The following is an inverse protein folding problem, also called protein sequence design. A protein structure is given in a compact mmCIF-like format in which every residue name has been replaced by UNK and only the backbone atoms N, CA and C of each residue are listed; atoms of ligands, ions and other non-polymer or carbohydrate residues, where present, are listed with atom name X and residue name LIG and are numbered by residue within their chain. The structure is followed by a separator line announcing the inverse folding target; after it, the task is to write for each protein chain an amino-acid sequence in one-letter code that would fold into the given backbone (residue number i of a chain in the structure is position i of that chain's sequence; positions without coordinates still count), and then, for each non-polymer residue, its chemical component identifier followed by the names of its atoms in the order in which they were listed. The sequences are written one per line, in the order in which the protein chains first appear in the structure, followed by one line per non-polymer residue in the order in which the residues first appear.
data_IF_472099310169
#
_entry.id   IF_472099310169
#
_cell.length_a   1.000
_cell.length_b   1.000
_cell.length_c   1.000
_cell.angle_alpha   90.00
_cell.angle_beta   90.00
_cell.angle_gamma   90.00
#
_symmetry.space_group_name_H-M   'P 1'
#
loop_
_entity.id
_entity.type
_entity.pdbx_description
1 polymer ?
#
# COMPACT_ATOMS: atom_id res chain seq x y z
N UNK A 1 52.38 -22.32 -43.27
CA UNK A 1 51.54 -22.46 -43.48
C UNK A 1 50.30 -22.63 -43.16
N UNK A 2 49.85 -21.46 -43.10
CA UNK A 2 48.42 -21.15 -44.13
C UNK A 2 47.17 -21.70 -43.77
N UNK A 3 46.11 -21.03 -43.37
CA UNK A 3 45.48 -20.17 -43.76
C UNK A 3 44.58 -20.01 -45.13
N UNK A 4 43.32 -19.40 -45.14
CA UNK A 4 41.89 -19.79 -46.03
C UNK A 4 41.22 -20.91 -45.41
N UNK A 5 40.11 -20.65 -45.89
CA UNK A 5 38.86 -19.28 -45.46
C UNK A 5 38.19 -18.95 -47.27
N UNK A 6 36.97 -19.90 -47.22
CA UNK A 6 35.79 -19.14 -47.85
C UNK A 6 35.57 -19.43 -49.54
N UNK A 7 34.10 -19.51 -49.51
CA UNK A 7 33.32 -19.11 -51.30
C UNK A 7 33.15 -20.78 -51.91
N UNK A 8 31.97 -20.60 -52.10
CA UNK A 8 31.27 -21.17 -53.16
C UNK A 8 30.95 -20.75 -54.50
N UNK A 9 30.80 -21.29 -55.74
CA UNK A 9 30.09 -20.79 -56.60
C UNK A 9 29.65 -21.74 -57.60
N UNK A 10 28.33 -21.95 -57.98
CA UNK A 10 28.15 -22.28 -59.71
C UNK A 10 28.26 -23.76 -59.68
N UNK A 11 27.07 -24.18 -61.07
CA UNK A 11 26.23 -23.34 -61.54
C UNK A 11 25.38 -24.39 -62.69
N UNK A 12 23.86 -24.95 -62.71
CA UNK A 12 23.10 -25.49 -63.82
C UNK A 12 21.93 -25.52 -63.38
N UNK A 13 20.82 -25.35 -64.00
CA UNK A 13 20.36 -24.12 -65.82
C UNK A 13 19.55 -25.05 -66.37
N UNK A 14 17.54 -24.67 -66.08
CA UNK A 14 17.34 -24.38 -66.72
C UNK A 14 16.65 -23.28 -67.17
N UNK A 15 15.72 -23.36 -68.19
CA UNK A 15 14.79 -22.28 -68.86
C UNK A 15 13.84 -22.86 -69.00
N UNK A 16 13.05 -21.55 -69.68
CA UNK A 16 11.77 -21.47 -70.49
C UNK A 16 10.88 -20.91 -68.90
N UNK A 17 9.68 -19.90 -68.91
CA UNK A 17 8.91 -18.89 -69.72
C UNK A 17 7.67 -19.65 -70.80
N UNK A 18 6.61 -19.03 -70.86
CA UNK A 18 6.03 -17.87 -70.40
C UNK A 18 4.82 -18.39 -69.03
N UNK A 19 3.85 -17.40 -68.89
CA UNK A 19 3.27 -16.31 -69.48
C UNK A 19 2.44 -15.31 -68.37
N UNK A 20 1.28 -14.45 -68.83
CA UNK A 20 0.94 -13.38 -67.97
C UNK A 20 -0.86 -13.42 -67.83
N UNK A 21 -1.48 -13.95 -66.84
CA UNK A 21 -3.00 -13.59 -66.63
C UNK A 21 -3.61 -13.41 -65.46
N UNK A 22 -4.51 -12.27 -65.17
CA UNK A 22 -5.57 -12.55 -64.21
C UNK A 22 -5.22 -11.65 -62.61
N UNK A 23 -4.39 -10.61 -63.18
CA UNK A 23 -4.06 -9.90 -61.75
C UNK A 23 -5.40 -8.92 -61.30
N UNK A 24 -5.86 -8.36 -62.22
CA UNK A 24 -7.21 -7.20 -61.97
C UNK A 24 -8.19 -7.25 -60.90
N UNK A 25 -9.29 -8.83 -61.46
CA UNK A 25 -10.05 -9.09 -60.57
C UNK A 25 -10.46 -9.26 -59.37
N UNK A 26 -9.27 -10.14 -59.20
CA UNK A 26 -9.02 -10.87 -57.54
C UNK A 26 -9.35 -9.60 -56.49
N UNK A 27 -8.52 -8.52 -57.38
CA UNK A 27 -8.30 -7.14 -56.02
C UNK A 27 -9.45 -5.91 -56.24
N UNK A 28 -10.36 -6.63 -57.28
CA UNK A 28 -11.99 -5.81 -56.88
C UNK A 28 -12.74 -5.99 -56.58
N UNK A 29 -12.45 -7.37 -56.14
CA UNK A 29 -13.73 -8.86 -55.24
C UNK A 29 -13.01 -8.25 -53.67
N UNK A 30 -11.64 -8.45 -53.16
CA UNK A 30 -11.16 -8.26 -51.78
C UNK A 30 -11.68 -6.77 -51.17
N UNK A 31 -11.87 -5.78 -52.33
CA UNK A 31 -11.86 -4.13 -51.90
C UNK A 31 -13.55 -4.25 -51.17
N UNK A 32 -14.41 -5.06 -52.36
CA UNK A 32 -15.42 -5.16 -52.28
C UNK A 32 -16.21 -5.92 -50.85
N UNK A 33 -15.43 -6.68 -50.27
CA UNK A 33 -15.83 -7.45 -49.08
C UNK A 33 -15.21 -6.75 -47.86
N UNK A 34 -14.25 -5.65 -47.82
CA UNK A 34 -13.62 -5.20 -46.82
C UNK A 34 -14.62 -4.33 -46.84
N UNK A 35 -15.14 -3.39 -47.60
CA UNK A 35 -16.08 -2.39 -47.46
C UNK A 35 -17.27 -2.65 -46.91
N UNK A 36 -17.66 -4.30 -47.85
CA UNK A 36 -19.68 -4.56 -47.15
C UNK A 36 -19.31 -5.18 -45.29
N UNK A 37 -17.98 -5.18 -45.10
CA UNK A 37 -17.68 -5.65 -43.75
C UNK A 37 -17.83 -4.11 -42.65
N UNK A 38 -17.03 -2.87 -43.19
CA UNK A 38 -16.96 -1.59 -42.58
C UNK A 38 -18.57 -1.33 -42.41
N UNK A 39 -19.28 -1.69 -43.14
CA UNK A 39 -20.66 -0.83 -43.74
C UNK A 39 -21.73 -1.72 -42.74
N UNK A 40 -21.89 -2.89 -42.10
CA UNK A 40 -22.11 -3.64 -41.87
C UNK A 40 -21.80 -3.87 -39.97
N UNK A 41 -20.41 -3.52 -39.77
CA UNK A 41 -20.49 -3.13 -38.16
C UNK A 41 -20.85 -2.13 -37.51
N UNK A 42 -21.08 -0.50 -38.48
CA UNK A 42 -21.56 0.16 -38.21
C UNK A 42 -22.99 0.72 -37.82
N UNK A 43 -24.04 -0.13 -38.55
CA UNK A 43 -24.97 -0.61 -38.45
C UNK A 43 -25.86 -1.16 -37.28
N UNK A 44 -25.10 -2.06 -36.44
CA UNK A 44 -25.25 -2.93 -35.44
C UNK A 44 -25.05 -2.31 -34.49
N UNK A 45 -24.09 -1.57 -34.36
CA UNK A 45 -24.00 -0.08 -32.81
C UNK A 45 -24.90 0.90 -32.69
N UNK A 46 -25.72 1.30 -33.35
CA UNK A 46 -26.54 1.94 -33.57
C UNK A 46 -27.98 1.61 -32.84
N UNK A 47 -28.48 0.23 -33.10
CA UNK A 47 -29.76 0.03 -32.62
C UNK A 47 -29.91 -0.89 -31.25
N UNK A 48 -28.52 -0.75 -30.12
CA UNK A 48 -28.51 -1.23 -29.00
C UNK A 48 -28.86 -0.16 -27.99
N UNK A 49 -28.80 1.12 -28.43
CA UNK A 49 -29.04 2.38 -27.55
C UNK A 49 -30.60 2.69 -27.49
N UNK A 50 -31.04 2.57 -28.16
CA UNK A 50 -32.38 2.95 -27.97
C UNK A 50 -33.88 2.01 -27.27
N UNK A 51 -33.12 0.95 -26.94
CA UNK A 51 -34.30 -0.17 -26.09
C UNK A 51 -34.29 -0.04 -24.82
N UNK A 52 -33.48 0.92 -23.88
CA UNK A 52 -33.56 0.71 -22.28
C UNK A 52 -33.46 1.88 -21.56
N UNK A 53 -34.42 2.96 -22.01
CA UNK A 53 -34.77 3.90 -21.89
C UNK A 53 -36.51 4.22 -21.51
N UNK A 54 -36.94 3.49 -21.18
CA UNK A 54 -38.60 3.39 -20.69
C UNK A 54 -38.81 1.97 -19.72
N UNK A 55 -38.27 2.03 -18.40
CA UNK A 55 -39.41 1.43 -17.48
C UNK A 55 -38.85 1.94 -15.80
N UNK A 56 -39.36 1.61 -14.90
CA UNK A 56 -39.30 1.92 -13.85
C UNK A 56 -39.02 3.19 -12.85
N UNK A 57 -40.21 3.73 -12.99
CA UNK A 57 -40.45 5.17 -13.02
C UNK A 57 -41.49 4.87 -11.82
N UNK A 58 -40.95 4.10 -10.22
CA UNK A 58 -41.91 4.46 -8.84
C UNK A 58 -40.90 4.68 -7.85
N UNK A 59 -41.38 5.86 -6.72
CA UNK A 59 -40.52 5.95 -5.86
C UNK A 59 -40.24 4.75 -4.76
N UNK A 60 -39.55 4.01 -4.26
CA UNK A 60 -39.07 3.38 -3.46
C UNK A 60 -38.50 4.21 -2.01
N UNK A 61 -39.54 3.94 -1.21
CA UNK A 61 -39.35 4.80 0.24
C UNK A 61 -38.37 4.39 0.89
N UNK A 62 -37.57 5.16 1.32
CA UNK A 62 -35.97 5.42 2.30
C UNK A 62 -36.59 5.19 2.99
N UNK A 63 -35.82 4.15 3.95
CA UNK A 63 -36.75 4.02 5.61
C UNK A 63 -34.63 4.46 6.06
N UNK A 64 -34.25 5.72 6.57
CA UNK A 64 -32.97 6.27 6.44
C UNK A 64 -33.23 5.67 8.26
N UNK A 65 -31.61 4.47 7.63
CA UNK A 65 -30.76 4.31 8.96
C UNK A 65 -29.89 5.13 8.60
N UNK A 66 -28.96 5.23 9.50
CA UNK A 66 -27.95 6.40 10.00
C UNK A 66 -26.36 5.88 9.17
N UNK A 67 -26.01 6.74 8.90
CA UNK A 67 -24.75 6.02 7.83
C UNK A 67 -23.52 6.10 9.16
N UNK A 68 -23.65 5.13 10.03
CA UNK A 68 -22.35 5.03 10.75
C UNK A 68 -21.47 4.85 9.53
N UNK A 69 -20.56 5.69 9.34
CA UNK A 69 -19.45 5.87 8.51
C UNK A 69 -17.85 5.49 8.75
N UNK A 70 -17.53 4.18 9.03
CA UNK A 70 -16.34 3.97 9.35
C UNK A 70 -15.29 4.50 8.40
N UNK A 71 -14.72 4.73 8.37
CA UNK A 71 -13.88 5.44 7.42
C UNK A 71 -12.49 4.43 7.68
N UNK A 72 -11.86 4.02 6.94
CA UNK A 72 -10.55 3.40 6.76
C UNK A 72 -9.47 4.34 6.21
N UNK A 73 -9.92 5.83 5.49
CA UNK A 73 -9.29 6.54 5.07
C UNK A 73 -8.56 7.63 6.03
N UNK A 74 -7.51 8.07 5.91
CA UNK A 74 -7.08 9.55 6.54
C UNK A 74 -7.82 10.78 5.58
N UNK A 75 -8.97 11.81 6.35
CA UNK A 75 -8.82 12.57 5.24
C UNK A 75 -8.31 13.86 5.44
N UNK A 76 -8.05 14.33 4.13
CA UNK A 76 -7.29 15.03 3.89
C UNK A 76 -8.08 16.49 2.76
N UNK A 77 -8.11 18.05 3.04
CA UNK A 77 -8.77 18.41 2.37
C UNK A 77 -10.39 18.12 2.14
N UNK A 78 -11.17 17.71 3.15
CA UNK A 78 -12.15 16.88 3.04
C UNK A 78 -12.33 15.60 1.68
N UNK A 79 -11.45 15.42 1.16
CA UNK A 79 -11.15 14.43 0.05
C UNK A 79 -10.51 13.13 0.93
N UNK A 80 -10.89 12.06 0.71
CA UNK A 80 -10.92 10.66 1.20
C UNK A 80 -9.92 10.06 0.38
N UNK A 81 -8.71 9.95 1.33
CA UNK A 81 -7.40 9.01 0.64
C UNK A 81 -7.05 7.64 1.42
N UNK A 82 -6.80 7.24 0.45
CA UNK A 82 -6.15 5.61 1.30
C UNK A 82 -4.87 6.19 0.60
N UNK A 83 -4.01 6.15 2.07
CA UNK A 83 -2.80 6.31 1.65
C UNK A 83 -2.26 5.00 1.37
N UNK A 84 -1.09 4.90 0.78
CA UNK A 84 -0.15 4.03 0.45
C UNK A 84 1.29 3.99 1.11
N UNK A 85 1.09 2.58 1.65
CA UNK A 85 1.95 2.00 2.89
C UNK A 85 2.71 1.12 2.55
N UNK A 86 3.98 1.24 2.71
CA UNK A 86 5.51 0.06 2.80
C UNK A 86 5.36 -0.07 4.74
N UNK A 87 5.31 -1.81 4.55
CA UNK A 87 5.87 -1.93 6.16
C UNK A 87 7.44 -2.98 5.45
N UNK A 88 8.40 -2.54 6.30
CA UNK A 88 9.66 -3.26 5.93
C UNK A 88 10.58 -4.08 7.46
N UNK A 89 10.79 -4.95 6.86
CA UNK A 89 11.45 -5.83 7.87
C UNK A 89 12.77 -5.86 7.72
N UNK A 90 13.68 -5.36 8.24
CA UNK A 90 15.10 -5.74 7.85
C UNK A 90 16.08 -6.66 9.28
N UNK A 91 16.82 -7.38 8.88
CA UNK A 91 17.69 -7.97 9.59
C UNK A 91 19.33 -7.01 9.35
N UNK A 92 19.75 -6.60 10.56
CA UNK A 92 20.93 -5.89 10.42
C UNK A 92 22.17 -6.76 11.20
N UNK A 93 23.51 -6.26 10.60
CA UNK A 93 24.20 -7.31 11.79
C UNK A 93 24.88 -6.66 12.59
N UNK A 94 24.67 -7.58 14.00
CA UNK A 94 25.03 -6.84 15.25
C UNK A 94 25.84 -6.05 15.57
N UNK A 95 26.98 -5.91 15.10
CA UNK A 95 27.92 -5.36 15.18
C UNK A 95 27.90 -3.96 13.92
N UNK A 96 26.81 -3.78 13.34
CA UNK A 96 26.15 -2.42 13.01
C UNK A 96 25.11 -2.03 13.18
N UNK A 97 24.91 -2.03 14.40
CA UNK A 97 23.14 -1.56 14.66
C UNK A 97 23.46 0.06 15.00
N UNK A 98 24.29 0.29 15.70
CA UNK A 98 24.21 1.97 15.86
C UNK A 98 24.99 2.46 14.85
N UNK A 99 25.47 2.07 13.89
CA UNK A 99 25.97 2.85 12.95
C UNK A 99 24.68 3.28 11.97
N UNK A 100 23.88 1.64 11.35
CA UNK A 100 22.59 1.97 11.23
C UNK A 100 21.40 2.82 11.86
N UNK A 101 21.30 2.63 13.17
CA UNK A 101 20.84 3.80 13.92
C UNK A 101 20.87 5.05 13.12
N UNK A 102 22.16 5.79 13.12
CA UNK A 102 22.93 6.77 12.65
C UNK A 102 22.51 7.06 11.42
N UNK A 103 22.75 6.35 10.93
CA UNK A 103 22.49 6.93 9.06
C UNK A 103 20.69 6.77 8.82
N UNK A 104 20.13 5.42 9.86
CA UNK A 104 18.18 5.36 9.82
C UNK A 104 17.61 6.81 10.25
N UNK A 105 18.29 7.56 11.49
CA UNK A 105 18.13 8.95 12.28
C UNK A 105 18.43 9.76 10.78
N UNK A 106 19.09 10.06 10.39
CA UNK A 106 19.66 11.15 9.21
C UNK A 106 18.64 10.75 8.15
N UNK A 107 18.18 10.08 7.61
CA UNK A 107 16.98 9.49 6.69
C UNK A 107 15.79 9.91 7.01
N UNK A 108 15.50 9.33 8.12
CA UNK A 108 13.89 9.80 8.45
C UNK A 108 13.64 11.42 8.86
N UNK A 109 14.85 11.61 8.96
CA UNK A 109 14.83 13.55 9.67
C UNK A 109 15.13 14.04 8.23
N UNK A 110 15.59 14.12 7.31
CA UNK A 110 15.59 14.39 5.62
C UNK A 110 14.51 13.88 5.36
N UNK A 111 13.93 12.94 5.10
CA UNK A 111 12.82 12.80 4.59
C UNK A 111 11.91 13.67 5.07
N UNK A 112 11.06 13.88 6.07
CA UNK A 112 10.18 14.46 7.01
C UNK A 112 10.72 16.15 6.73
N UNK A 113 11.90 16.68 6.76
CA UNK A 113 12.08 18.12 6.36
C UNK A 113 11.99 18.18 5.17
N UNK A 114 12.00 17.36 3.69
CA UNK A 114 12.11 17.22 2.47
C UNK A 114 10.83 16.92 1.86
N UNK A 115 9.98 16.03 2.18
CA UNK A 115 9.04 15.45 1.10
C UNK A 115 8.17 15.59 1.98
N UNK A 116 6.57 16.60 1.45
CA UNK A 116 5.48 17.19 1.80
C UNK A 116 4.50 15.80 1.76
N UNK A 117 4.32 14.85 0.56
CA UNK A 117 3.52 14.06 0.31
C UNK A 117 4.49 12.79 1.46
N UNK A 118 4.95 12.73 2.48
CA UNK A 118 5.36 11.47 3.38
C UNK A 118 5.14 12.30 4.39
N UNK A 119 3.79 11.09 5.25
CA UNK A 119 3.38 11.70 6.00
C UNK A 119 3.27 11.18 7.28
N UNK A 120 3.92 10.07 7.46
CA UNK A 120 4.69 9.51 8.75
C UNK A 120 5.70 8.50 7.97
N UNK A 121 6.70 8.44 8.75
CA UNK A 121 7.62 7.81 8.65
C UNK A 121 8.24 7.53 9.83
N UNK A 122 8.23 5.85 10.02
CA UNK A 122 8.87 5.94 11.67
C UNK A 122 9.67 3.90 11.38
N UNK A 123 10.56 4.17 12.40
CA UNK A 123 11.77 3.28 12.37
C UNK A 123 12.77 2.80 13.57
N UNK A 124 12.16 1.22 13.96
CA UNK A 124 12.25 1.00 15.39
C UNK A 124 12.90 0.17 15.20
N UNK A 125 13.73 -0.71 16.66
CA UNK A 125 14.68 -1.55 17.24
C UNK A 125 13.31 -2.62 18.11
N UNK A 126 14.13 -4.05 18.12
CA UNK A 126 13.46 -4.69 18.90
C UNK A 126 14.32 -4.90 19.94
N UNK A 127 13.31 -5.12 21.28
CA UNK A 127 14.05 -5.05 22.16
C UNK A 127 14.89 -6.18 22.55
N UNK A 128 14.45 -7.49 22.22
CA UNK A 128 14.36 -8.55 22.09
C UNK A 128 15.45 -9.56 21.54
N UNK A 129 15.41 -8.86 20.56
CA UNK A 129 16.30 -8.98 19.07
C UNK A 129 16.40 -7.93 18.50
N UNK A 130 17.85 -7.39 18.89
CA UNK A 130 18.09 -5.55 18.23
C UNK A 130 18.59 -6.08 16.73
N UNK A 131 18.93 -6.98 16.15
CA UNK A 131 18.85 -7.11 14.66
C UNK A 131 18.13 -6.87 14.02
N UNK A 132 17.14 -7.46 14.92
CA UNK A 132 15.14 -7.16 13.69
C UNK A 132 14.80 -5.16 14.15
N UNK A 133 14.73 -4.90 12.57
CA UNK A 133 14.54 -3.60 12.45
C UNK A 133 13.12 -3.48 12.01
N UNK A 134 12.04 -2.47 12.59
CA UNK A 134 11.12 -2.32 11.80
C UNK A 134 10.61 -1.12 11.19
N UNK A 135 10.29 -0.94 9.56
CA UNK A 135 10.41 0.09 9.47
C UNK A 135 8.82 0.59 8.63
N UNK A 136 8.07 1.21 9.10
CA UNK A 136 5.96 1.60 8.68
C UNK A 136 6.69 3.67 7.85
N UNK A 137 6.20 3.27 6.84
CA UNK A 137 5.98 4.78 5.82
C UNK A 137 4.71 4.87 5.41
N UNK A 138 4.48 5.89 5.67
CA UNK A 138 3.05 6.31 5.29
C UNK A 138 3.19 7.21 3.97
N UNK A 139 2.69 7.26 2.92
CA UNK A 139 2.45 8.25 2.03
C UNK A 139 1.01 8.51 1.69
N UNK A 140 1.16 9.48 0.79
CA UNK A 140 -0.17 10.04 0.03
C UNK A 140 -0.63 9.09 -0.94
N UNK A 141 0.33 8.68 -1.83
CA UNK A 141 -0.04 7.99 -3.04
C UNK A 141 1.34 6.95 -3.44
N UNK A 142 0.87 6.54 -4.27
CA UNK A 142 2.18 5.87 -4.74
C UNK A 142 3.11 6.34 -5.54
N UNK A 143 2.61 8.03 -5.69
CA UNK A 143 3.65 8.26 -6.55
C UNK A 143 5.06 9.78 -5.50
N UNK A 144 3.97 9.59 -4.70
CA UNK A 144 4.69 10.25 -3.16
C UNK A 144 6.05 9.06 -2.69
N UNK A 145 5.85 7.67 -2.87
CA UNK A 145 6.29 6.99 -2.66
C UNK A 145 7.73 6.56 -4.42
N UNK A 146 7.32 6.57 -5.27
CA UNK A 146 8.27 6.69 -6.35
C UNK A 146 9.32 7.89 -6.19
N UNK A 147 8.45 9.46 -5.66
CA UNK A 147 9.54 10.27 -5.51
C UNK A 147 10.49 10.05 -3.93
N UNK A 148 10.31 9.32 -3.11
CA UNK A 148 10.98 9.11 -2.04
C UNK A 148 11.82 8.42 -2.62
N UNK A 149 11.81 6.99 -3.26
CA UNK A 149 12.62 6.08 -3.79
C UNK A 149 13.79 6.74 -4.35
N UNK A 150 13.43 8.39 -5.35
CA UNK A 150 14.43 8.60 -6.28
C UNK A 150 15.09 10.01 -5.15
N UNK A 151 14.45 10.43 -3.93
CA UNK A 151 15.20 11.27 -3.42
C UNK A 151 16.99 11.69 -3.18
N UNK A 152 17.56 12.04 -3.11
CA UNK A 152 19.02 12.17 -2.71
C UNK A 152 19.42 11.62 -1.90
N UNK A 153 18.54 11.76 -0.59
CA UNK A 153 19.13 11.03 0.86
C UNK A 153 18.58 9.70 0.72
N UNK A 154 17.56 9.34 0.12
CA UNK A 154 17.42 8.23 0.17
C UNK A 154 18.34 6.96 -0.59
N UNK A 155 18.81 7.59 -1.80
CA UNK A 155 19.55 6.88 -2.17
C UNK A 155 21.42 6.86 -1.68
N UNK A 156 21.77 7.43 -0.67
CA UNK A 156 22.30 8.35 0.29
C UNK A 156 22.76 7.01 1.77
N UNK A 157 21.45 6.76 1.81
CA UNK A 157 20.74 5.85 3.12
C UNK A 157 20.88 4.24 2.71
N UNK A 158 20.33 4.17 1.12
CA UNK A 158 20.34 3.09 0.59
C UNK A 158 22.45 2.51 0.46
N UNK A 159 22.77 3.29 -0.12
CA UNK A 159 24.71 2.40 -0.30
C UNK A 159 24.86 2.73 0.89
N UNK A 160 24.33 3.50 1.82
CA UNK A 160 25.56 3.65 3.21
C UNK A 160 25.16 2.26 4.04
N UNK A 161 23.58 2.41 4.16
CA UNK A 161 23.06 0.57 4.62
C UNK A 161 23.37 -0.73 3.64
N UNK A 162 23.75 -0.64 2.77
CA UNK A 162 23.68 -2.03 1.90
C UNK A 162 24.27 -3.18 2.39
N UNK A 163 25.58 -2.64 3.13
CA UNK A 163 26.46 -3.53 3.68
C UNK A 163 26.19 -4.35 4.64
N UNK A 164 25.17 -3.26 5.43
CA UNK A 164 24.78 -4.35 6.74
C UNK A 164 23.54 -4.52 7.31
N UNK A 165 22.82 -5.16 6.08
CA UNK A 165 21.82 -5.43 6.45
C UNK A 165 21.79 -6.83 5.30
N UNK A 166 21.50 -7.92 6.37
CA UNK A 166 21.52 -9.34 6.37
C UNK A 166 20.50 -9.95 5.55
N UNK A 167 18.98 -9.54 5.91
CA UNK A 167 18.04 -9.44 5.03
C UNK A 167 16.96 -8.69 5.03
N UNK A 168 15.96 -8.68 4.34
CA UNK A 168 15.01 -7.47 4.17
C UNK A 168 13.83 -8.12 3.16
N UNK A 169 12.88 -7.95 4.30
CA UNK A 169 11.72 -7.88 3.95
C UNK A 169 10.89 -6.78 3.46
N UNK A 170 10.16 -6.44 2.33
CA UNK A 170 9.29 -5.40 1.97
C UNK A 170 7.79 -5.26 1.76
N UNK A 171 6.76 -5.07 2.32
CA UNK A 171 5.38 -5.22 1.80
C UNK A 171 5.16 -4.28 1.57
N UNK A 172 4.01 -4.39 0.57
CA UNK A 172 2.61 -3.26 0.39
C UNK A 172 1.39 -3.88 1.39
N UNK A 173 1.07 -3.03 1.91
CA UNK A 173 -0.26 -2.89 2.74
C UNK A 173 -1.67 -2.51 2.04
N UNK A 174 -2.56 -2.54 3.31
CA UNK A 174 -3.68 -1.92 2.85
C UNK A 174 -4.39 -1.64 3.75
N UNK A 175 -4.79 -0.47 4.46
CA UNK A 175 -5.12 -0.24 6.00
C UNK A 175 -6.95 -0.59 6.00
N UNK A 176 -6.70 -1.04 7.66
CA UNK A 176 -7.70 -1.44 8.19
C UNK A 176 -8.17 -0.67 8.80
N UNK A 177 -7.10 -0.04 9.69
CA UNK A 177 -7.75 0.97 10.85
C UNK A 177 -6.43 2.00 10.57
N UNK A 178 -6.81 3.40 10.84
CA UNK A 178 -5.62 3.99 11.13
C UNK A 178 -6.32 5.30 11.94
N UNK A 179 -6.06 5.16 13.10
CA UNK A 179 -6.38 6.39 14.26
C UNK A 179 -5.33 6.80 15.09
N UNK A 180 -5.12 7.98 15.44
CA UNK A 180 -4.37 8.67 16.81
C UNK A 180 -5.50 9.57 16.93
N UNK A 181 -5.01 10.21 17.97
CA UNK A 181 -5.32 11.92 18.54
C UNK A 181 -4.82 12.83 17.92
N UNK A 182 -5.30 13.81 17.31
CA UNK A 182 -4.71 15.35 17.42
C UNK A 182 -3.59 15.90 18.36
N UNK A 183 -3.58 15.74 19.26
CA UNK A 183 -2.66 15.65 20.38
C UNK A 183 -1.15 15.80 19.78
N UNK A 184 -0.29 16.95 20.71
CA UNK A 184 0.85 16.72 20.97
C UNK A 184 1.74 15.56 21.27
N UNK A 185 2.64 14.78 20.69
CA UNK A 185 3.07 13.37 21.07
C UNK A 185 3.80 13.89 22.44
N UNK A 186 4.00 12.74 23.37
CA UNK A 186 4.69 13.04 24.56
C UNK A 186 6.38 12.38 23.86
N UNK A 187 7.40 12.70 24.85
CA UNK A 187 8.83 12.89 24.19
C UNK A 187 9.28 11.62 24.27
N UNK A 188 8.94 10.88 25.10
CA UNK A 188 8.78 9.18 24.20
C UNK A 188 7.46 8.11 24.46
N UNK A 189 7.23 7.17 23.99
CA UNK A 189 5.98 6.50 24.15
C UNK A 189 6.35 4.86 24.10
N UNK A 190 5.78 4.17 25.12
CA UNK A 190 6.14 2.90 24.84
C UNK A 190 5.12 2.31 24.00
N UNK A 191 6.00 1.58 23.01
CA UNK A 191 5.79 1.08 21.64
C UNK A 191 5.47 -0.14 21.13
N UNK A 192 4.34 -0.85 20.71
CA UNK A 192 4.04 -1.99 20.61
C UNK A 192 3.75 -2.69 18.69
N UNK A 193 4.49 -3.53 18.27
CA UNK A 193 4.18 -3.92 17.05
C UNK A 193 3.58 -5.34 17.34
N UNK A 194 2.69 -5.61 16.51
CA UNK A 194 2.58 -7.08 16.42
C UNK A 194 1.96 -7.64 15.20
N UNK A 195 1.82 -8.98 15.28
CA UNK A 195 1.92 -9.93 13.89
C UNK A 195 0.72 -11.09 13.76
N UNK A 196 -0.45 -10.91 13.07
CA UNK A 196 -1.24 -11.49 13.18
C UNK A 196 -1.84 -12.23 11.88
N UNK A 197 -1.42 -13.90 11.70
CA UNK A 197 -2.17 -14.77 11.00
C UNK A 197 -3.51 -15.34 10.89
N UNK A 198 -4.52 -14.79 10.35
CA UNK A 198 -5.79 -15.33 10.45
C UNK A 198 -6.93 -16.13 9.52
N UNK A 199 -7.68 -16.88 10.38
CA UNK A 199 -8.33 -17.98 9.51
C UNK A 199 -9.28 -17.45 8.55
N UNK A 200 -9.00 -17.41 7.31
CA UNK A 200 -9.57 -16.74 5.72
C UNK A 200 -11.42 -16.58 6.16
N UNK A 201 -11.87 -17.52 6.41
CA UNK A 201 -13.15 -17.45 6.64
C UNK A 201 -13.95 -16.34 7.77
N UNK A 202 -12.89 -15.91 8.64
CA UNK A 202 -13.40 -14.99 9.76
C UNK A 202 -12.96 -13.63 9.71
N UNK A 203 -11.76 -13.23 8.89
CA UNK A 203 -11.13 -11.91 8.42
C UNK A 203 -12.06 -11.18 8.12
N UNK A 204 -13.64 -11.14 7.59
CA UNK A 204 -14.06 -9.59 7.67
C UNK A 204 -15.23 -9.70 8.99
N UNK A 205 -15.21 -10.55 9.86
CA UNK A 205 -15.64 -10.43 11.19
C UNK A 205 -14.64 -9.99 12.29
N UNK A 206 -13.62 -10.36 11.82
CA UNK A 206 -11.99 -9.38 12.43
C UNK A 206 -12.06 -7.97 12.18
N UNK A 207 -11.78 -8.17 11.00
CA UNK A 207 -11.71 -6.23 10.45
C UNK A 207 -12.75 -5.56 11.43
N UNK A 208 -14.12 -6.04 11.61
CA UNK A 208 -15.08 -5.31 12.46
C UNK A 208 -14.81 -4.63 13.84
N UNK A 209 -14.37 -6.15 14.06
CA UNK A 209 -14.35 -5.91 15.68
C UNK A 209 -13.06 -5.73 16.36
N UNK A 210 -12.08 -5.25 15.39
CA UNK A 210 -10.87 -4.73 15.53
C UNK A 210 -10.98 -3.14 15.33
N UNK A 211 -11.60 -2.93 14.23
CA UNK A 211 -12.02 -1.22 14.09
C UNK A 211 -12.38 -1.04 15.48
N UNK A 212 -14.03 -1.07 15.79
CA UNK A 212 -14.93 -0.85 16.98
C UNK A 212 -13.92 -0.77 18.12
N UNK A 213 -12.72 -2.02 18.20
CA UNK A 213 -11.58 -2.05 19.78
C UNK A 213 -10.91 -0.23 19.22
N UNK A 214 -10.31 -0.42 18.09
CA UNK A 214 -9.45 0.67 17.72
C UNK A 214 -9.88 2.10 17.90
N UNK A 215 -11.06 2.42 17.60
CA UNK A 215 -12.07 3.52 17.86
C UNK A 215 -12.39 3.89 18.95
N UNK A 216 -12.47 2.79 19.88
CA UNK A 216 -13.35 2.98 21.48
C UNK A 216 -11.62 3.53 22.15
N UNK A 217 -10.24 2.60 21.80
CA UNK A 217 -9.68 3.13 22.22
C UNK A 217 -9.19 4.44 22.33
N UNK A 218 -8.72 4.86 20.81
CA UNK A 218 -8.80 6.74 20.35
C UNK A 218 -9.54 7.31 20.89
N UNK A 219 -10.88 7.14 21.26
CA UNK A 219 -11.63 7.94 21.83
C UNK A 219 -12.00 7.69 23.40
N UNK A 220 -11.54 6.63 23.79
CA UNK A 220 -12.28 7.04 25.46
C UNK A 220 -10.51 6.50 26.61
N UNK A 221 -9.60 6.57 25.75
CA UNK A 221 -8.37 6.01 26.46
C UNK A 221 -7.06 7.32 26.41
N UNK A 222 -6.84 7.84 27.62
CA UNK A 222 -5.85 9.04 27.07
C UNK A 222 -4.62 8.82 27.21
N UNK A 223 -4.12 7.68 27.66
CA UNK A 223 -2.86 7.53 26.86
C UNK A 223 -2.58 6.10 25.89
N UNK A 224 -3.64 6.34 25.13
CA UNK A 224 -3.43 5.39 23.67
C UNK A 224 -3.20 6.80 23.08
N UNK A 225 -2.33 6.81 22.37
CA UNK A 225 -1.93 7.91 21.22
C UNK A 225 -2.36 7.28 19.80
N UNK A 226 -2.24 6.49 18.77
CA UNK A 226 -1.97 5.59 18.01
C UNK A 226 -2.02 4.65 17.68
N UNK A 227 -2.96 3.29 17.10
CA UNK A 227 -3.17 2.54 16.68
C UNK A 227 -3.41 2.40 15.36
N UNK A 228 -2.30 1.71 14.63
CA UNK A 228 -2.25 1.39 13.15
C UNK A 228 -2.82 0.14 12.82
N UNK A 229 -3.65 -0.04 12.32
CA UNK A 229 -3.54 -1.94 11.99
C UNK A 229 -4.05 -1.62 10.45
N UNK A 230 -2.99 -2.73 9.35
CA UNK A 230 -2.78 -2.53 7.94
C UNK A 230 -2.90 -4.56 7.87
N UNK A 231 -3.25 -4.59 6.56
CA UNK A 231 -3.46 -6.23 6.17
C UNK A 231 -2.28 -5.61 4.83
N UNK A 232 -1.22 -7.30 4.93
CA UNK A 232 -0.60 -7.08 3.52
C UNK A 232 -1.12 -7.17 2.56
N UNK A 233 -0.98 -6.88 1.02
CA UNK A 233 -1.64 -6.59 0.04
C UNK A 233 -1.55 -8.18 -0.25
N UNK A 234 -0.63 -8.25 -0.47
CA UNK A 234 -0.34 -10.34 -1.07
C UNK A 234 -0.94 -11.18 -0.54
N UNK A 235 -1.08 -11.05 0.88
CA UNK A 235 -1.76 -12.16 1.80
C UNK A 235 -2.81 -11.09 2.99
N UNK A 236 -3.82 -11.03 2.81
CA UNK A 236 -4.80 -9.98 3.57
C UNK A 236 -5.23 -10.77 4.49
N UNK A 237 -4.79 -11.94 4.95
CA UNK A 237 -5.00 -12.71 6.28
C UNK A 237 -3.58 -12.40 7.68
N UNK A 238 -3.02 -11.69 6.99
CA UNK A 238 -1.67 -11.39 7.64
C UNK A 238 -1.98 -10.08 7.87
N UNK A 239 -2.42 -9.33 8.71
CA UNK A 239 -2.31 -8.03 9.92
C UNK A 239 -1.34 -7.74 10.84
N UNK A 240 -0.78 -6.51 10.43
CA UNK A 240 0.39 -5.83 11.44
C UNK A 240 -0.08 -5.09 12.16
N UNK A 241 0.21 -4.63 13.15
CA UNK A 241 -0.66 -3.54 14.11
C UNK A 241 1.00 -2.86 14.86
N UNK A 242 0.65 -1.49 14.80
CA UNK A 242 1.75 -0.26 15.40
C UNK A 242 0.82 0.33 16.35
N UNK A 243 1.13 0.54 17.18
CA UNK A 243 0.58 0.73 18.89
C UNK A 243 1.73 2.06 19.74
N UNK A 244 1.14 3.06 20.17
CA UNK A 244 1.58 4.11 20.70
C UNK A 244 1.18 4.69 21.64
N UNK A 245 1.83 3.78 23.15
CA UNK A 245 1.00 4.46 24.44
C UNK A 245 2.26 5.46 25.28
N UNK A 246 1.77 5.97 25.76
CA UNK A 246 1.89 6.49 27.07
C UNK A 246 3.24 6.47 27.60
N UNK A 247 3.12 5.69 27.87
CA UNK A 247 3.79 4.44 28.57
C UNK A 247 3.45 2.84 29.38
N UNK A 248 4.51 2.12 29.99
CA UNK A 248 3.79 0.93 29.82
C UNK A 248 2.10 0.62 30.61
N UNK A 249 1.85 1.37 31.50
CA UNK A 249 0.57 1.28 32.50
C UNK A 249 -0.34 1.68 31.44
N UNK A 250 -0.67 2.68 30.53
CA UNK A 250 -1.27 2.76 29.72
C UNK A 250 -1.51 1.86 28.73
N UNK A 251 -0.44 0.78 28.16
CA UNK A 251 -0.43 -0.30 27.63
C UNK A 251 -1.49 -1.33 28.55
N UNK A 252 -1.23 -1.47 29.65
CA UNK A 252 -1.82 -2.83 30.82
C UNK A 252 -2.98 -1.90 30.70
N UNK A 253 -3.41 -0.95 30.76
CA UNK A 253 -4.88 -0.13 31.24
C UNK A 253 -5.87 -0.38 30.14
N UNK A 254 -4.86 -0.44 28.81
CA UNK A 254 -5.55 -0.70 27.35
C UNK A 254 -5.95 -1.88 27.76
N UNK A 255 -4.96 -2.86 27.80
CA UNK A 255 -5.22 -4.63 27.26
C UNK A 255 -6.36 -5.06 28.52
N UNK A 256 -6.64 -4.07 30.13
CA UNK A 256 -7.92 -3.81 30.54
C UNK A 256 -9.10 -3.58 30.49
N UNK A 257 -9.04 -2.96 29.80
CA UNK A 257 -10.33 -2.40 29.01
C UNK A 257 -11.45 -2.98 28.53
N UNK A 258 -12.50 -2.77 28.63
CA UNK A 258 -13.82 -3.23 28.62
C UNK A 258 -14.42 -3.50 27.00
N UNK A 259 -13.51 -2.70 26.16
CA UNK A 259 -13.28 -3.13 24.56
C UNK A 259 -12.21 -3.90 24.20
N UNK A 260 -11.15 -3.88 24.79
CA UNK A 260 -10.12 -4.51 24.29
C UNK A 260 -10.73 -5.87 24.97
N UNK A 261 -11.09 -6.65 25.78
CA UNK A 261 -11.41 -7.42 26.57
C UNK A 261 -13.01 -8.67 25.62
N UNK A 262 -13.93 -7.30 25.22
CA UNK A 262 -14.83 -7.41 24.31
C UNK A 262 -14.20 -7.67 23.23
N UNK A 263 -13.43 -6.99 22.21
CA UNK A 263 -12.39 -7.74 21.16
C UNK A 263 -11.31 -9.05 21.62
N UNK A 264 -10.76 -9.11 22.39
CA UNK A 264 -9.77 -10.62 22.26
C UNK A 264 -10.86 -11.64 22.55
N UNK A 265 -12.18 -11.44 23.45
CA UNK A 265 -12.95 -12.99 24.03
C UNK A 265 -13.60 -12.80 22.12
N UNK A 266 -13.96 -12.34 21.59
CA UNK A 266 -14.65 -12.39 20.24
C UNK A 266 -13.47 -12.86 18.79
N UNK A 267 -12.17 -12.36 19.31
CA UNK A 267 -10.99 -12.69 18.28
C UNK A 267 -9.79 -13.54 18.01
N UNK A 268 -10.04 -14.24 19.47
CA UNK A 268 -9.13 -15.18 19.78
C UNK A 268 -9.44 -16.36 19.26
N UNK A 269 -10.69 -16.58 18.65
CA UNK A 269 -11.08 -18.38 17.97
C UNK A 269 -10.79 -17.66 16.47
N UNK A 270 -10.64 -16.70 16.01
CA UNK A 270 -10.11 -16.21 14.73
C UNK A 270 -8.62 -16.86 14.23
N UNK A 271 -7.75 -16.19 15.50
CA UNK A 271 -6.01 -16.15 14.61
C UNK A 271 -5.72 -17.83 14.91
N UNK A 272 -4.67 -17.79 14.17
CA UNK A 272 -3.97 -19.07 14.04
C UNK A 272 -3.04 -18.93 14.50
N UNK A 273 -1.94 -17.52 14.86
CA UNK A 273 -0.77 -17.08 15.03
C UNK A 273 -1.04 -16.00 15.53
N UNK A 274 0.24 -15.16 16.77
CA UNK A 274 0.21 -14.12 17.03
C UNK A 274 1.38 -13.71 18.03
N UNK A 275 2.53 -12.67 17.16
CA UNK A 275 3.70 -12.20 17.69
C UNK A 275 3.18 -11.15 18.16
N UNK A 276 3.91 -10.63 18.95
CA UNK A 276 3.69 -9.04 19.56
C UNK A 276 5.61 -8.98 19.95
N UNK A 277 5.60 -7.87 19.37
CA UNK A 277 7.41 -7.33 20.34
C UNK A 277 6.98 -6.06 20.87
N UNK A 278 7.83 -5.59 21.65
CA UNK A 278 7.98 -4.65 22.47
C UNK A 278 9.13 -3.82 21.44
N UNK A 279 9.14 -2.68 21.09
CA UNK A 279 10.10 -1.85 20.22
C UNK A 279 10.86 -0.81 20.89
N UNK A 280 12.09 0.39 20.46
CA UNK A 280 12.11 0.95 21.39
C UNK A 280 12.40 1.94 20.01
N UNK A 281 11.81 3.42 19.91
CA UNK A 281 12.44 3.97 18.46
C UNK A 281 13.86 4.45 18.34
N UNK A 282 13.97 4.11 16.53
CA UNK A 282 15.34 4.83 16.46
C UNK A 282 14.98 6.02 15.50
N UNK A 283 13.79 6.34 14.42
CA UNK A 283 13.82 7.56 14.71
C UNK A 283 11.95 7.62 14.15
N UNK A 284 11.21 8.47 14.63
CA UNK A 284 9.77 8.37 14.31
C UNK A 284 9.50 9.95 13.73
N UNK A 285 8.45 10.54 12.94
CA UNK A 285 7.85 11.38 12.94
C UNK A 285 6.59 11.44 12.11
N UNK A 286 5.44 12.21 12.35
CA UNK A 286 4.59 12.46 11.43
C UNK A 286 4.58 13.74 11.00
N UNK A 287 3.90 14.04 9.43
CA UNK A 287 3.68 15.66 9.26
C UNK A 287 2.06 15.61 10.12
N UNK A 288 1.89 16.89 10.46
CA UNK A 288 0.37 17.43 10.79
C UNK A 288 0.34 18.29 10.13
N UNK A 289 -1.35 17.43 9.19
CA UNK A 289 -1.79 18.04 8.21
C UNK A 289 -2.08 19.19 8.84
N UNK A 290 -1.49 20.40 8.26
CA UNK A 290 -1.89 21.68 8.55
C UNK A 290 -3.18 21.80 6.96
N UNK A 291 -4.18 22.49 7.43
CA UNK A 291 -5.20 22.76 6.59
C UNK A 291 -4.84 24.27 6.16
N UNK A 292 -3.43 24.68 5.49
CA UNK A 292 -3.40 25.62 4.80
C UNK A 292 -3.98 26.12 3.67
N UNK A 293 -5.28 26.01 3.14
CA UNK A 293 -6.27 26.60 2.66
C UNK A 293 -7.46 27.30 2.69
N UNK A 294 -7.57 28.13 3.75
CA UNK A 294 -8.31 29.41 4.06
C UNK A 294 -7.57 30.50 4.70
N UNK A 295 -6.78 30.97 3.62
CA UNK A 295 -6.53 32.80 3.62
C UNK A 295 -7.48 33.20 2.18
N UNK A 296 -7.94 33.47 2.66
CA UNK A 296 -9.44 33.85 1.32
C UNK A 296 -8.97 35.63 0.94
N UNK A 297 -8.24 35.62 0.60
CA UNK A 297 -8.27 36.90 0.55
C UNK A 297 -9.42 38.13 0.40
N UNK A 298 -9.28 39.28 1.58
CA UNK A 298 -10.28 39.80 1.69
C UNK A 298 -9.99 41.59 2.25
#
# INVERSE_FOLDING_TARGET
MEIIMVKSFHMQRCFLTVDHFCSSQMKKILFYFIWLFCVLSLTIIFMTSICFAESISQPLREKSMSKGQSSNSILFNNQEIIPYIRLAILNVQPSQIENFKSIAMNNVQSTLNQEDDVMGFYSFIQKEDPKQIFVFEIYKDEAAYQAHLLSPHYKQFVMNVSSMIENRVLYETVPVKLARKPTSLPAHFYIRIAELNLKPKDLNAYKMAVIEEIEASIEKEPGVFAIYSVALKDDPNQLHFLEFYADEQAYQQHRESPHFQKYLTLTKPMIKSLKSFEVESIALGEKTIHSSAIETTK
#
